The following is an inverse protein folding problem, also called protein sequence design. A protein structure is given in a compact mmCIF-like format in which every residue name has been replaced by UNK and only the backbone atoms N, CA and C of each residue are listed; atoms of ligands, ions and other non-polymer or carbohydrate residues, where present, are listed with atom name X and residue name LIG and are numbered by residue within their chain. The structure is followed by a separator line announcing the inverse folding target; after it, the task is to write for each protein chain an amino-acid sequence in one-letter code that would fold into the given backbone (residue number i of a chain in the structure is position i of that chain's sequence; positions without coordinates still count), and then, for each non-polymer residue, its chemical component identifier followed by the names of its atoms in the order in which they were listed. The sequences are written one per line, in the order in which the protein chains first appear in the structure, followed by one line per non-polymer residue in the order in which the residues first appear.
data_IF_932260312876
#
_entry.id   IF_932260312876
#
_cell.length_a   1.000
_cell.length_b   1.000
_cell.length_c   1.000
_cell.angle_alpha   90.00
_cell.angle_beta   90.00
_cell.angle_gamma   90.00
#
_symmetry.space_group_name_H-M   'P 1'
#
loop_
_entity.id
_entity.type
_entity.pdbx_description
1 polymer ?
#
# COMPACT_ATOMS: atom_id res chain seq x y z
N UNK A 1 29.20 -51.52 -45.73
CA UNK A 1 28.85 -50.36 -46.36
C UNK A 1 29.25 -49.51 -44.93
N UNK A 2 29.91 -48.13 -44.82
CA UNK A 2 29.88 -47.69 -43.37
C UNK A 2 28.95 -46.53 -43.43
N UNK A 3 27.85 -46.89 -42.11
CA UNK A 3 26.94 -45.78 -41.68
C UNK A 3 28.03 -44.19 -41.35
N UNK A 4 27.42 -43.03 -41.96
CA UNK A 4 27.85 -41.75 -41.90
C UNK A 4 26.95 -41.49 -40.50
N UNK A 5 27.53 -41.23 -39.13
CA UNK A 5 27.00 -40.33 -38.54
C UNK A 5 27.18 -38.63 -38.60
N UNK A 6 25.71 -37.96 -38.96
CA UNK A 6 26.15 -36.81 -39.24
C UNK A 6 26.30 -35.79 -37.80
N UNK A 7 26.80 -35.34 -37.48
CA UNK A 7 27.17 -34.48 -36.57
C UNK A 7 27.10 -33.11 -36.52
N UNK A 8 25.64 -32.23 -36.00
CA UNK A 8 25.00 -31.07 -35.94
C UNK A 8 25.38 -30.59 -35.05
N UNK A 9 27.08 -29.79 -35.09
CA UNK A 9 27.21 -28.68 -34.26
C UNK A 9 26.31 -27.65 -34.40
N UNK A 10 25.50 -27.83 -33.10
CA UNK A 10 24.37 -25.61 -32.48
C UNK A 10 25.74 -25.13 -32.18
N UNK A 11 26.37 -24.17 -33.16
CA UNK A 11 26.91 -22.47 -32.59
C UNK A 11 25.94 -21.66 -32.05
N UNK A 12 26.29 -21.51 -30.77
CA UNK A 12 25.46 -20.89 -29.45
C UNK A 12 26.36 -19.44 -29.97
N UNK A 13 26.00 -18.24 -30.60
CA UNK A 13 26.21 -16.85 -30.67
C UNK A 13 25.38 -16.48 -29.56
N UNK A 14 26.41 -16.59 -28.48
CA UNK A 14 25.89 -15.35 -27.67
C UNK A 14 26.17 -13.83 -27.90
N UNK A 15 25.52 -13.53 -28.21
CA UNK A 15 25.08 -12.03 -28.87
C UNK A 15 25.26 -11.65 -27.35
N UNK A 16 26.95 -10.87 -27.39
CA UNK A 16 26.66 -9.89 -26.18
C UNK A 16 25.85 -8.28 -26.47
N UNK A 17 25.31 -7.99 -25.66
CA UNK A 17 24.69 -7.06 -25.52
C UNK A 17 25.55 -5.99 -25.45
N UNK A 18 25.37 -4.76 -26.72
CA UNK A 18 26.31 -3.80 -26.59
C UNK A 18 26.58 -3.48 -24.76
N UNK A 19 28.06 -3.04 -25.23
CA UNK A 19 28.65 -2.34 -23.91
C UNK A 19 27.50 -1.06 -23.68
N UNK A 20 27.12 -0.42 -22.44
CA UNK A 20 25.99 0.47 -21.81
C UNK A 20 26.68 1.68 -22.20
N UNK A 21 26.28 2.92 -22.99
CA UNK A 21 26.58 4.47 -23.18
C UNK A 21 26.84 4.76 -21.54
N UNK A 22 28.16 5.93 -20.95
CA UNK A 22 28.10 5.84 -19.67
C UNK A 22 27.15 7.57 -19.47
N UNK A 23 25.82 7.84 -20.56
CA UNK A 23 25.47 8.76 -20.42
C UNK A 23 23.88 8.65 -20.29
N UNK A 24 23.52 7.34 -20.16
CA UNK A 24 22.03 6.86 -19.62
C UNK A 24 21.79 6.77 -18.48
N UNK A 25 21.10 7.24 -17.93
CA UNK A 25 20.62 7.72 -16.13
C UNK A 25 20.39 5.71 -15.29
N UNK A 26 20.68 5.08 -16.31
CA UNK A 26 20.39 3.49 -15.72
C UNK A 26 21.77 3.36 -15.04
N UNK A 27 23.36 4.07 -15.78
CA UNK A 27 25.02 4.10 -15.59
C UNK A 27 25.28 4.58 -14.05
N UNK A 28 23.66 5.80 -13.78
CA UNK A 28 24.33 6.09 -12.19
C UNK A 28 23.72 5.41 -11.17
N UNK A 29 22.78 4.83 -11.34
CA UNK A 29 21.92 4.02 -10.30
C UNK A 29 22.56 3.31 -9.26
N UNK A 30 23.07 3.31 -8.38
CA UNK A 30 23.76 2.00 -7.40
C UNK A 30 22.70 1.20 -6.49
N UNK A 31 21.45 1.47 -6.83
CA UNK A 31 20.33 0.93 -6.28
C UNK A 31 19.91 -0.47 -6.80
N UNK A 32 19.59 -1.54 -6.50
CA UNK A 32 18.76 -2.75 -6.60
C UNK A 32 17.79 -2.45 -7.68
N UNK A 33 17.19 -3.41 -8.43
CA UNK A 33 15.92 -3.31 -9.47
C UNK A 33 14.97 -3.03 -7.89
N UNK A 34 14.23 -2.37 -9.05
CA UNK A 34 12.91 -2.00 -7.75
C UNK A 34 13.16 -0.86 -6.50
N UNK A 35 14.18 -0.18 -6.78
CA UNK A 35 14.60 1.12 -5.68
C UNK A 35 15.07 2.26 -6.79
N UNK A 36 14.95 2.83 -6.16
CA UNK A 36 15.45 4.53 -6.63
C UNK A 36 16.26 4.90 -6.11
N UNK A 37 17.89 5.47 -7.03
CA UNK A 37 18.49 6.33 -6.21
C UNK A 37 18.13 7.71 -5.98
N UNK A 38 17.40 8.04 -4.80
CA UNK A 38 16.99 9.07 -4.48
C UNK A 38 18.22 10.23 -3.82
N UNK A 39 18.15 11.26 -4.60
CA UNK A 39 18.82 12.62 -4.20
C UNK A 39 18.36 13.91 -3.85
N UNK A 40 19.11 13.90 -2.82
CA UNK A 40 17.98 15.60 -2.19
C UNK A 40 18.95 16.62 -2.41
N UNK A 41 18.22 17.92 -2.35
CA UNK A 41 18.82 18.98 -2.27
C UNK A 41 18.32 19.88 -1.51
N UNK A 42 18.94 20.85 -0.79
CA UNK A 42 19.03 22.34 -0.36
C UNK A 42 19.18 23.95 -0.98
N UNK A 43 18.10 23.31 -2.16
CA UNK A 43 17.75 23.91 -3.17
C UNK A 43 16.54 23.30 -4.14
N UNK A 44 15.88 24.39 -4.75
CA UNK A 44 14.70 24.07 -5.80
C UNK A 44 15.35 23.77 -7.35
N UNK A 45 16.74 23.46 -7.28
CA UNK A 45 17.15 23.25 -8.79
C UNK A 45 17.49 22.27 -9.11
N UNK A 46 17.57 20.96 -7.70
CA UNK A 46 18.20 20.45 -8.04
C UNK A 46 19.59 20.38 -8.31
N UNK A 47 20.58 21.07 -8.01
CA UNK A 47 21.74 21.70 -8.07
C UNK A 47 22.61 21.82 -7.38
N UNK A 48 24.16 21.51 -7.59
CA UNK A 48 25.08 21.24 -6.90
C UNK A 48 25.01 19.82 -6.29
N UNK A 49 25.85 19.85 -4.84
CA UNK A 49 26.02 18.06 -4.41
C UNK A 49 25.04 18.12 -3.57
N UNK A 50 24.24 16.92 -3.61
CA UNK A 50 23.00 16.37 -3.03
C UNK A 50 23.42 16.30 -1.57
N UNK A 51 22.77 16.78 -0.50
CA UNK A 51 23.09 17.02 0.67
C UNK A 51 22.34 15.33 1.49
N UNK A 52 21.87 15.22 0.69
CA UNK A 52 21.87 13.48 0.70
C UNK A 52 21.24 12.63 -0.06
N UNK A 53 21.65 11.23 -0.16
CA UNK A 53 21.72 10.58 -1.76
C UNK A 53 21.13 9.29 -0.96
N UNK A 54 20.58 8.29 -0.97
CA UNK A 54 20.19 6.32 -0.99
C UNK A 54 19.03 5.82 -1.61
N UNK A 55 19.27 4.77 -1.60
CA UNK A 55 18.01 4.12 -2.65
C UNK A 55 17.22 4.21 -1.28
N UNK A 56 15.93 4.12 -1.96
CA UNK A 56 14.32 4.29 -1.28
C UNK A 56 13.48 3.29 -2.59
N UNK A 57 12.64 2.42 -1.47
CA UNK A 57 11.50 1.74 -2.56
C UNK A 57 10.43 2.42 -3.29
N UNK A 58 9.94 3.86 -2.77
CA UNK A 58 9.44 4.22 -3.49
C UNK A 58 9.69 5.66 -3.62
N UNK A 59 9.18 6.75 -4.06
CA UNK A 59 9.34 8.24 -4.15
C UNK A 59 8.64 8.89 -3.57
N UNK A 60 8.60 9.84 -2.86
CA UNK A 60 8.42 10.97 -1.98
C UNK A 60 7.40 10.43 -0.56
N UNK A 61 6.23 11.44 -0.56
CA UNK A 61 5.59 11.12 0.88
C UNK A 61 5.08 12.70 1.10
N UNK A 62 4.04 12.61 2.07
CA UNK A 62 3.72 13.56 2.63
C UNK A 62 4.12 14.79 3.64
N UNK A 63 4.81 15.57 3.23
CA UNK A 63 5.76 16.19 3.98
C UNK A 63 5.61 17.45 4.48
N UNK A 64 4.93 17.57 5.60
CA UNK A 64 4.99 18.75 6.60
C UNK A 64 5.90 19.90 7.30
N UNK A 65 7.15 18.64 6.71
CA UNK A 65 8.47 19.84 7.62
C UNK A 65 9.33 18.90 6.34
N UNK A 66 10.22 18.68 7.42
CA UNK A 66 11.76 18.30 6.13
C UNK A 66 11.53 16.86 5.90
N UNK A 67 11.73 16.26 4.57
CA UNK A 67 11.40 14.80 4.25
C UNK A 67 12.46 13.65 5.01
N UNK A 68 13.62 14.41 5.35
CA UNK A 68 15.03 13.41 5.66
C UNK A 68 15.60 14.13 6.74
N UNK A 69 16.18 14.19 7.60
CA UNK A 69 17.43 14.53 8.56
C UNK A 69 18.58 14.87 7.88
N UNK A 70 19.02 16.13 7.52
CA UNK A 70 19.62 17.00 6.86
C UNK A 70 18.97 17.74 5.03
N UNK A 71 18.06 17.38 5.05
CA UNK A 71 17.24 18.30 4.18
C UNK A 71 16.45 19.58 4.82
N UNK A 72 16.46 20.90 4.30
CA UNK A 72 15.44 22.01 4.85
C UNK A 72 14.08 21.25 5.14
N UNK A 73 13.29 22.14 5.44
CA UNK A 73 11.69 21.65 5.09
C UNK A 73 11.50 22.42 3.84
N UNK A 74 11.84 23.74 3.82
CA UNK A 74 11.49 24.59 2.85
C UNK A 74 12.70 24.66 1.76
N UNK A 75 12.84 24.69 0.28
CA UNK A 75 13.14 25.52 -0.56
C UNK A 75 14.23 24.11 -1.15
N UNK A 76 13.59 22.68 -0.92
CA UNK A 76 14.48 21.37 -1.37
C UNK A 76 13.96 21.16 -2.76
N UNK A 77 14.57 20.02 -2.97
CA UNK A 77 14.36 19.49 -4.52
C UNK A 77 15.19 18.01 -3.88
N UNK A 78 14.30 16.96 -4.51
CA UNK A 78 14.37 15.30 -5.00
C UNK A 78 14.40 15.05 -6.24
N UNK A 79 15.37 14.60 -6.56
CA UNK A 79 15.83 13.41 -8.17
C UNK A 79 15.80 12.75 -7.74
N UNK A 80 14.57 11.42 -8.23
CA UNK A 80 15.34 9.94 -7.78
C UNK A 80 14.96 9.21 -9.54
N UNK A 81 16.51 8.41 -9.63
CA UNK A 81 16.28 7.51 -10.69
C UNK A 81 16.12 5.72 -10.52
N UNK A 82 15.34 5.49 -10.93
CA UNK A 82 15.33 3.85 -10.29
C UNK A 82 15.39 3.25 -11.25
N UNK A 83 15.16 1.70 -11.41
CA UNK A 83 15.31 0.54 -12.11
C UNK A 83 14.29 -0.16 -11.87
N UNK A 84 12.79 -0.53 -12.37
CA UNK A 84 11.80 -1.25 -12.31
C UNK A 84 11.64 -2.30 -13.43
N UNK A 85 11.35 -3.22 -12.49
CA UNK A 85 10.71 -4.69 -13.80
C UNK A 85 9.75 -4.93 -13.87
N UNK A 86 9.29 -4.92 -14.96
CA UNK A 86 7.99 -5.02 -15.51
C UNK A 86 7.90 -6.36 -15.76
N UNK A 87 6.54 -7.54 -14.93
CA UNK A 87 6.85 -8.58 -15.02
C UNK A 87 6.43 -9.68 -16.54
N UNK A 88 5.26 -8.52 -17.04
CA UNK A 88 4.79 -9.05 -17.90
C UNK A 88 4.38 -7.71 -19.10
N UNK A 89 4.66 -8.20 -20.67
CA UNK A 89 4.42 -6.89 -21.53
C UNK A 89 3.03 -6.27 -21.55
N UNK A 90 2.23 -5.71 -21.20
CA UNK A 90 0.97 -5.01 -20.85
C UNK A 90 0.49 -3.64 -20.72
N UNK A 91 -0.39 -3.49 -19.94
CA UNK A 91 -0.85 -2.18 -19.96
C UNK A 91 -0.50 -1.43 -18.34
N UNK A 92 0.38 -0.32 -17.91
CA UNK A 92 0.72 -0.09 -16.82
C UNK A 92 -0.20 1.43 -16.78
N UNK A 93 -0.71 1.78 -15.75
CA UNK A 93 -1.25 2.74 -14.79
C UNK A 93 0.13 3.62 -14.43
N UNK A 94 0.50 4.77 -14.85
CA UNK A 94 2.05 5.60 -13.97
C UNK A 94 0.95 6.73 -12.94
N UNK A 95 0.73 6.87 -11.89
CA UNK A 95 0.43 7.75 -11.24
C UNK A 95 1.19 8.44 -10.29
N UNK A 96 0.89 10.11 -10.32
CA UNK A 96 1.74 10.83 -10.12
C UNK A 96 0.69 11.85 -9.24
N UNK A 97 0.52 11.94 -7.56
CA UNK A 97 -0.45 12.62 -6.97
C UNK A 97 1.06 13.48 -6.34
N UNK A 98 0.79 15.16 -6.65
CA UNK A 98 1.29 16.11 -6.34
C UNK A 98 0.75 17.08 -5.87
N UNK A 99 1.04 18.01 -4.10
CA UNK A 99 0.65 19.02 -4.07
C UNK A 99 1.80 19.94 -3.32
N UNK A 100 1.41 21.67 -3.61
CA UNK A 100 2.64 22.44 -3.18
C UNK A 100 4.04 22.15 -3.53
N UNK A 101 4.78 20.94 -4.66
CA UNK A 101 5.69 21.06 -5.22
C UNK A 101 5.56 21.05 -6.88
N UNK A 102 6.44 21.45 -7.68
CA UNK A 102 6.50 21.08 -8.98
C UNK A 102 6.79 20.23 -9.33
N UNK A 103 6.61 19.07 -10.14
CA UNK A 103 6.93 17.71 -10.76
C UNK A 103 6.84 17.08 -11.81
N UNK A 104 8.10 16.38 -12.23
CA UNK A 104 7.89 15.36 -13.31
C UNK A 104 8.51 13.94 -13.59
N UNK A 105 7.86 13.34 -14.14
CA UNK A 105 7.75 12.20 -14.09
C UNK A 105 8.55 11.61 -15.79
N UNK A 106 9.01 10.75 -15.91
CA UNK A 106 9.56 9.67 -17.27
C UNK A 106 9.57 8.68 -16.84
N UNK A 107 9.64 8.01 -17.94
CA UNK A 107 9.68 6.10 -18.76
C UNK A 107 10.58 6.00 -19.35
N UNK A 108 11.27 5.61 -19.37
CA UNK A 108 12.29 5.37 -20.40
C UNK A 108 13.18 6.69 -20.83
N UNK A 109 13.14 7.54 -20.52
CA UNK A 109 13.65 8.74 -20.86
C UNK A 109 12.31 9.93 -21.93
N UNK A 110 10.80 9.42 -22.18
CA UNK A 110 10.16 10.11 -22.57
C UNK A 110 9.09 10.37 -20.60
N UNK A 111 8.79 11.71 -21.05
CA UNK A 111 8.64 12.70 -20.40
C UNK A 111 6.82 12.26 -20.07
N UNK A 112 6.60 11.89 -19.45
CA UNK A 112 4.92 11.20 -18.96
C UNK A 112 4.56 12.49 -18.25
N UNK A 113 4.11 13.12 -17.23
CA UNK A 113 4.09 14.52 -16.42
C UNK A 113 4.54 15.20 -16.47
N UNK A 114 4.26 16.74 -16.92
CA UNK A 114 5.20 17.78 -16.90
C UNK A 114 4.61 19.20 -15.58
N UNK A 115 4.47 18.70 -14.46
CA UNK A 115 3.94 20.01 -13.81
C UNK A 115 5.26 20.66 -13.04
N UNK A 116 5.81 21.61 -14.13
CA UNK A 116 6.98 22.37 -13.94
C UNK A 116 6.49 23.47 -13.66
N UNK A 117 5.39 24.32 -13.93
CA UNK A 117 5.14 25.76 -13.36
C UNK A 117 3.75 25.64 -12.49
N UNK A 118 3.41 24.51 -12.13
CA UNK A 118 2.12 24.71 -11.29
C UNK A 118 2.66 23.63 -9.88
N UNK A 119 1.43 23.96 -9.04
CA UNK A 119 2.40 23.29 -7.72
C UNK A 119 0.87 23.03 -7.00
N UNK A 120 -0.37 22.59 -8.05
CA UNK A 120 -1.75 22.56 -7.81
C UNK A 120 -1.74 20.84 -6.81
N UNK A 121 -2.81 20.72 -5.97
CA UNK A 121 -2.77 19.46 -5.38
C UNK A 121 -4.15 18.74 -6.61
N UNK A 122 -3.56 17.09 -6.96
CA UNK A 122 -4.23 16.26 -7.58
C UNK A 122 -3.33 15.15 -7.99
N UNK A 123 -4.09 14.06 -8.12
CA UNK A 123 -3.42 12.77 -8.62
C UNK A 123 -3.63 12.74 -10.90
N UNK A 124 -2.40 12.69 -11.56
CA UNK A 124 -2.10 12.52 -12.87
C UNK A 124 -2.29 11.25 -12.98
N UNK A 125 -2.45 10.74 -14.26
CA UNK A 125 -3.00 9.41 -14.05
C UNK A 125 -2.52 9.32 -15.78
N UNK A 126 -1.71 8.25 -16.28
CA UNK A 126 -1.48 7.69 -17.87
C UNK A 126 -1.34 6.37 -18.02
N UNK A 127 -1.79 5.58 -18.26
CA UNK A 127 -1.13 4.28 -19.13
C UNK A 127 -0.84 4.43 -20.46
N UNK A 128 0.08 3.42 -20.09
CA UNK A 128 1.11 2.91 -20.87
C UNK A 128 1.19 1.47 -21.31
N UNK A 129 1.67 1.37 -22.61
CA UNK A 129 1.78 -0.32 -23.18
C UNK A 129 3.38 -0.39 -22.70
N UNK A 130 3.73 -1.22 -21.79
CA UNK A 130 5.24 -1.28 -21.42
C UNK A 130 5.92 -2.62 -21.85
N UNK A 131 6.70 -2.89 -22.43
CA UNK A 131 7.41 -4.13 -22.59
C UNK A 131 7.57 -5.19 -21.08
N UNK A 132 7.94 -6.43 -21.16
CA UNK A 132 8.14 -7.54 -20.01
C UNK A 132 9.76 -7.06 -19.96
N UNK A 133 10.46 -6.53 -18.91
CA UNK A 133 11.90 -6.42 -18.72
C UNK A 133 11.85 -5.07 -17.62
N UNK A 134 13.20 -4.71 -17.35
CA UNK A 134 13.73 -3.70 -16.57
C UNK A 134 13.67 -2.48 -18.00
N UNK A 135 13.25 -1.58 -17.00
CA UNK A 135 12.37 -0.05 -17.26
C UNK A 135 13.17 1.14 -16.22
N UNK A 136 13.74 2.45 -17.21
CA UNK A 136 14.21 2.93 -16.24
C UNK A 136 13.00 3.89 -15.92
N UNK A 137 12.86 4.74 -14.65
CA UNK A 137 11.94 5.46 -14.23
C UNK A 137 12.93 6.75 -13.84
N UNK A 138 12.22 7.94 -13.99
CA UNK A 138 12.74 9.06 -13.16
C UNK A 138 11.58 9.46 -12.63
N UNK A 139 11.72 10.37 -11.49
CA UNK A 139 10.60 11.37 -10.93
C UNK A 139 11.54 12.30 -9.88
N UNK A 140 11.08 13.55 -10.65
CA UNK A 140 11.94 14.96 -10.15
C UNK A 140 10.71 15.75 -8.79
N UNK A 141 10.75 16.44 -8.48
CA UNK A 141 10.06 17.10 -7.28
C UNK A 141 10.32 18.62 -6.38
N UNK A 142 10.27 19.46 -6.39
CA UNK A 142 10.94 20.27 -5.88
C UNK A 142 9.46 21.18 -5.33
N UNK A 143 9.93 21.37 -3.63
CA UNK A 143 9.38 22.69 -2.81
C UNK A 143 9.56 23.95 -2.53
N UNK A 144 9.16 24.82 -2.63
CA UNK A 144 9.67 25.76 -2.42
C UNK A 144 9.18 26.48 -1.01
N UNK A 145 7.91 26.25 -0.14
CA UNK A 145 7.45 26.83 0.96
C UNK A 145 6.41 25.62 1.33
N UNK A 146 6.19 25.53 2.57
CA UNK A 146 4.71 24.97 3.09
C UNK A 146 5.02 23.67 2.64
N UNK A 147 4.18 22.75 2.80
CA UNK A 147 3.33 20.88 2.34
C UNK A 147 3.77 20.75 1.25
N UNK A 148 4.68 19.82 1.22
CA UNK A 148 5.16 19.10 0.11
C UNK A 148 5.01 17.67 -0.58
N UNK A 149 3.79 17.59 -1.47
CA UNK A 149 3.49 16.06 -1.37
C UNK A 149 4.16 15.30 -2.61
N UNK A 150 4.68 14.63 -2.67
CA UNK A 150 4.73 13.60 -3.62
C UNK A 150 4.26 12.10 -4.01
N UNK A 151 3.76 11.40 -4.20
CA UNK A 151 3.48 9.94 -4.34
C UNK A 151 3.28 9.56 -6.18
N UNK A 152 4.12 8.48 -6.00
CA UNK A 152 4.36 7.69 -7.12
C UNK A 152 4.24 6.28 -7.24
N UNK A 153 3.28 6.15 -7.95
CA UNK A 153 3.20 4.61 -8.67
C UNK A 153 3.72 4.15 -9.66
N UNK A 154 3.46 2.60 -10.38
CA UNK A 154 3.38 2.79 -11.66
C UNK A 154 2.75 0.67 -11.45
N UNK A 155 1.59 0.70 -12.00
CA UNK A 155 0.52 -0.63 -11.55
C UNK A 155 0.43 -0.90 -12.89
N UNK A 156 0.20 -2.65 -12.81
CA UNK A 156 -0.53 -2.96 -13.65
C UNK A 156 -2.04 -2.83 -14.06
N UNK A 157 -2.36 -2.98 -14.83
CA UNK A 157 -4.12 -2.35 -15.57
C UNK A 157 -4.57 -3.75 -14.94
N UNK A 158 -4.09 -4.43 -15.26
CA UNK A 158 -4.73 -6.12 -15.15
C UNK A 158 -4.82 -6.24 -13.78
N UNK A 159 -6.65 -7.09 -14.03
CA UNK A 159 -6.99 -7.95 -12.63
C UNK A 159 -6.58 -9.35 -12.40
N UNK A 160 -6.46 -9.43 -11.10
CA UNK A 160 -5.96 -10.97 -10.81
C UNK A 160 -7.39 -11.80 -10.68
N UNK A 161 -6.76 -13.04 -10.42
CA UNK A 161 -7.77 -14.09 -10.61
C UNK A 161 -8.68 -14.15 -9.04
N UNK A 162 -10.20 -14.48 -9.11
CA UNK A 162 -10.75 -14.41 -8.16
C UNK A 162 -10.16 -14.88 -6.67
N UNK A 163 -10.03 -14.79 -5.57
CA UNK A 163 -9.73 -16.00 -4.49
C UNK A 163 -10.98 -17.01 -4.36
N UNK A 164 -10.68 -18.06 -4.00
CA UNK A 164 -10.92 -19.79 -4.13
C UNK A 164 -11.46 -19.95 -2.78
N UNK A 165 -10.67 -19.30 -1.93
CA UNK A 165 -11.52 -19.76 -0.36
C UNK A 165 -12.22 -18.27 0.62
N UNK A 166 -12.82 -17.75 -0.66
CA UNK A 166 -13.82 -16.67 0.29
C UNK A 166 -13.11 -15.66 1.17
N UNK A 167 -11.92 -15.64 0.74
CA UNK A 167 -11.19 -14.12 1.35
C UNK A 167 -11.31 -13.32 0.19
N UNK A 168 -11.21 -12.14 1.19
CA UNK A 168 -11.40 -10.39 -0.11
C UNK A 168 -10.11 -10.38 -0.91
N UNK A 169 -9.84 -9.67 -1.86
CA UNK A 169 -9.56 -9.68 -3.12
C UNK A 169 -8.96 -10.76 -3.87
N UNK A 170 -8.50 -10.42 -5.05
CA UNK A 170 -7.67 -11.34 -6.01
C UNK A 170 -6.80 -12.46 -4.75
N UNK A 171 -6.94 -13.72 -5.41
CA UNK A 171 -5.87 -15.02 -5.10
C UNK A 171 -4.31 -14.54 -5.24
N UNK A 172 -4.03 -13.65 -5.72
CA UNK A 172 -2.59 -13.42 -6.30
C UNK A 172 -2.22 -11.89 -5.84
N UNK A 173 -3.32 -11.16 -4.82
CA UNK A 173 -2.89 -10.13 -3.56
C UNK A 173 -2.09 -10.08 -2.77
N UNK A 174 -1.28 -9.41 -2.49
CA UNK A 174 -0.58 -9.50 -1.57
C UNK A 174 -0.88 -9.86 0.15
N UNK A 175 -2.39 -9.68 -0.09
CA UNK A 175 -3.25 -9.80 1.48
C UNK A 175 -3.07 -11.59 1.20
N UNK A 176 -3.40 -12.33 0.11
CA UNK A 176 -3.56 -13.58 -0.24
C UNK A 176 -2.56 -14.76 -0.24
N UNK A 177 -1.18 -14.06 -0.22
CA UNK A 177 0.04 -14.41 -0.45
C UNK A 177 0.76 -14.55 1.06
N UNK A 178 1.50 -16.12 0.98
CA UNK A 178 2.26 -16.20 2.21
C UNK A 178 3.72 -15.31 2.01
N UNK A 179 4.09 -15.07 3.49
CA UNK A 179 6.01 -14.75 3.25
C UNK A 179 6.51 -15.64 2.73
N UNK A 180 7.65 -15.31 1.48
CA UNK A 180 8.32 -16.25 1.36
C UNK A 180 9.16 -16.76 1.98
N UNK A 181 9.94 -17.64 2.18
CA UNK A 181 10.62 -18.19 2.82
C UNK A 181 11.82 -17.31 3.40
N UNK A 182 12.30 -17.52 4.67
CA UNK A 182 13.36 -16.32 5.23
C UNK A 182 13.36 -15.01 4.45
N UNK A 183 12.00 -14.41 4.51
CA UNK A 183 11.92 -13.14 4.18
C UNK A 183 13.36 -11.59 4.83
N UNK A 184 13.67 -11.08 3.92
CA UNK A 184 15.16 -10.09 4.61
C UNK A 184 14.46 -9.35 5.41
N UNK A 185 14.77 -8.65 7.13
CA UNK A 185 14.25 -8.10 7.48
C UNK A 185 15.19 -6.87 7.52
N UNK A 186 14.18 -5.36 7.51
CA UNK A 186 14.65 -4.32 7.27
C UNK A 186 16.02 -3.95 8.88
N UNK A 187 17.11 -3.18 8.33
CA UNK A 187 18.05 -3.13 9.05
C UNK A 187 17.47 -2.12 10.55
N UNK A 188 16.30 -1.31 10.44
CA UNK A 188 15.84 -0.54 11.35
C UNK A 188 14.73 -1.08 12.11
N UNK A 189 14.15 -2.11 11.70
CA UNK A 189 13.89 -3.48 12.46
C UNK A 189 13.95 -2.84 14.08
N UNK A 190 14.76 -3.27 14.52
CA UNK A 190 15.16 -3.10 15.86
C UNK A 190 15.21 -2.20 16.71
N UNK A 191 15.14 -0.76 15.97
CA UNK A 191 14.92 0.79 16.43
C UNK A 191 13.27 0.88 16.69
N UNK A 192 12.48 0.17 15.21
CA UNK A 192 10.99 0.42 15.35
C UNK A 192 10.29 -0.14 16.29
N UNK A 193 10.34 -1.36 16.88
CA UNK A 193 10.60 -2.59 17.52
C UNK A 193 10.07 -1.52 19.16
N UNK A 194 12.04 -1.21 19.51
CA UNK A 194 12.48 -0.59 20.27
C UNK A 194 11.30 0.65 20.51
N UNK A 195 11.06 1.33 19.54
CA UNK A 195 10.35 2.55 20.03
C UNK A 195 8.64 2.07 20.07
N UNK A 196 8.36 1.33 19.53
CA UNK A 196 6.79 0.39 20.08
C UNK A 196 6.94 -0.16 21.29
N UNK A 197 7.71 -0.42 21.95
CA UNK A 197 7.79 -1.11 22.73
C UNK A 197 8.69 0.07 24.14
N UNK A 198 8.74 0.92 24.21
CA UNK A 198 8.96 1.98 24.64
C UNK A 198 7.62 3.27 24.80
N UNK A 199 7.38 3.01 23.37
CA UNK A 199 5.79 4.05 23.56
C UNK A 199 4.87 3.98 24.33
N UNK A 200 4.23 4.97 25.04
CA UNK A 200 3.57 5.37 26.50
C UNK A 200 2.07 4.69 25.84
N UNK A 201 1.83 4.95 25.16
CA UNK A 201 0.06 4.25 24.59
C UNK A 201 0.17 3.03 23.85
N UNK A 202 1.43 2.14 23.88
CA UNK A 202 1.26 0.55 23.06
C UNK A 202 1.53 0.07 24.86
N UNK A 203 0.18 -0.48 25.27
CA UNK A 203 -0.24 -1.57 26.36
C UNK A 203 0.14 -3.01 25.93
N UNK A 204 -0.67 -3.49 24.30
CA UNK A 204 -0.77 -4.52 23.97
C UNK A 204 -0.38 -4.38 22.61
N UNK A 205 -0.72 -5.70 22.00
CA UNK A 205 -1.50 -5.17 20.35
C UNK A 205 -2.78 -5.43 20.41
N UNK A 206 -3.56 -4.14 19.92
CA UNK A 206 -4.80 -3.51 20.27
C UNK A 206 -5.92 -4.35 19.03
N UNK A 207 -6.56 -5.35 18.95
CA UNK A 207 -7.87 -5.82 18.35
C UNK A 207 -9.19 -5.52 18.07
N UNK A 208 -8.75 -4.21 17.16
CA UNK A 208 -10.41 -3.24 17.09
C UNK A 208 -11.84 -4.32 16.50
N UNK A 209 -12.39 -4.73 17.03
CA UNK A 209 -13.61 -5.38 16.50
C UNK A 209 -15.39 -4.89 16.85
N UNK A 210 -15.38 -3.75 17.25
CA UNK A 210 -16.40 -2.64 17.06
C UNK A 210 -16.03 -1.58 17.13
N UNK A 211 -15.60 -0.05 17.11
CA UNK A 211 -15.31 0.98 17.13
C UNK A 211 -13.38 0.91 15.97
N UNK A 212 -13.20 2.12 16.01
CA UNK A 212 -11.80 2.18 14.73
C UNK A 212 -11.66 1.13 13.90
N UNK A 213 -12.42 0.14 13.55
CA UNK A 213 -12.51 -0.58 12.78
C UNK A 213 -13.19 -0.32 11.21
N UNK A 214 -14.19 -1.32 10.95
CA UNK A 214 -14.99 -1.34 9.78
C UNK A 214 -16.27 -2.35 9.67
N UNK A 215 -17.52 -1.46 9.43
CA UNK A 215 -18.22 -2.12 9.21
C UNK A 215 -18.68 -2.76 7.78
N UNK A 216 -18.84 -3.84 7.59
CA UNK A 216 -19.19 -4.80 5.91
C UNK A 216 -20.56 -4.96 5.64
N UNK A 217 -21.07 -4.37 5.02
CA UNK A 217 -22.47 -4.62 4.47
C UNK A 217 -22.38 -5.36 2.89
N UNK A 218 -22.69 -6.63 3.02
CA UNK A 218 -23.20 -6.92 1.34
C UNK A 218 -24.38 -6.36 1.05
N UNK A 219 -24.73 -6.10 -0.41
CA UNK A 219 -25.68 -5.42 -0.73
C UNK A 219 -26.34 -6.40 -1.92
N UNK A 220 -27.32 -7.65 -1.78
CA UNK A 220 -27.96 -8.15 -2.88
C UNK A 220 -28.18 -7.04 -4.21
N UNK A 221 -28.20 -8.32 -5.21
CA UNK A 221 -28.73 -7.64 -6.23
C UNK A 221 -30.57 -7.59 -6.26
N UNK A 222 -30.30 -5.93 -6.35
CA UNK A 222 -31.84 -5.43 -6.76
C UNK A 222 -31.82 -4.26 -5.41
N UNK A 223 -30.63 -4.46 -4.68
CA UNK A 223 -30.36 -3.17 -3.60
C UNK A 223 -30.59 -1.61 -4.30
N UNK A 224 -31.69 -0.95 -3.60
CA UNK A 224 -31.70 0.10 -3.87
C UNK A 224 -30.34 1.35 -3.99
N UNK A 225 -30.32 2.65 -4.88
CA UNK A 225 -28.78 3.24 -5.03
C UNK A 225 -29.58 4.49 -4.40
N UNK A 226 -28.31 5.22 -3.48
CA UNK A 226 -28.05 6.25 -2.73
C UNK A 226 -26.93 7.04 -3.16
N UNK A 227 -27.04 8.23 -3.54
CA UNK A 227 -25.77 8.93 -3.93
C UNK A 227 -25.41 9.38 -2.28
N UNK A 228 -24.18 9.63 -2.56
CA UNK A 228 -23.25 10.08 -1.00
C UNK A 228 -22.36 11.23 -1.66
N UNK A 229 -22.38 12.60 -1.12
CA UNK A 229 -21.79 13.78 -1.21
C UNK A 229 -20.29 13.21 -0.27
N UNK A 230 -19.28 13.35 -1.22
CA UNK A 230 -17.09 13.15 -0.53
C UNK A 230 -16.84 14.65 -0.61
N UNK A 231 -16.65 14.97 0.79
CA UNK A 231 -16.02 16.34 0.80
C UNK A 231 -14.81 16.42 0.85
N UNK A 232 -13.71 15.42 0.66
CA UNK A 232 -12.57 15.92 0.29
C UNK A 232 -11.95 15.71 -1.18
N UNK A 233 -12.90 15.55 -1.94
CA UNK A 233 -12.77 14.89 -3.30
C UNK A 233 -13.81 16.01 -3.92
N UNK A 234 -14.84 16.58 -3.50
CA UNK A 234 -15.63 16.82 -4.47
C UNK A 234 -16.73 15.74 -4.75
N UNK A 235 -16.20 14.84 -5.08
CA UNK A 235 -17.24 13.95 -5.85
C UNK A 235 -18.94 13.82 -5.68
N UNK A 236 -19.37 12.75 -6.26
CA UNK A 236 -20.61 12.21 -5.24
C UNK A 236 -21.16 10.87 -6.09
N UNK A 237 -20.75 9.79 -5.15
CA UNK A 237 -20.91 8.23 -5.87
C UNK A 237 -21.76 7.85 -5.30
N UNK A 238 -22.15 7.03 -5.92
CA UNK A 238 -23.66 5.96 -6.41
C UNK A 238 -23.45 4.69 -5.83
N UNK A 239 -24.44 4.69 -4.69
CA UNK A 239 -23.98 2.88 -4.07
C UNK A 239 -25.11 2.31 -3.99
N UNK A 240 -25.42 0.75 -4.00
CA UNK A 240 -26.74 0.12 -3.39
C UNK A 240 -26.12 0.40 -1.74
N UNK A 241 -27.78 0.76 -1.23
CA UNK A 241 -27.55 1.17 -0.02
C UNK A 241 -28.99 0.63 1.12
N UNK A 242 -29.20 -0.12 1.72
CA UNK A 242 -30.20 0.02 2.59
C UNK A 242 -30.43 0.55 3.92
N UNK A 243 -31.05 1.26 4.77
CA UNK A 243 -31.25 2.58 5.86
C UNK A 243 -31.06 1.63 7.25
N UNK A 244 -30.94 0.55 7.25
CA UNK A 244 -30.32 -0.08 8.35
C UNK A 244 -28.53 -0.16 8.11
N UNK A 245 -27.51 -0.04 7.42
CA UNK A 245 -26.67 -0.06 6.78
C UNK A 245 -25.85 1.58 7.96
N UNK A 246 -24.93 0.67 8.93
CA UNK A 246 -24.69 1.53 9.74
C UNK A 246 -22.86 1.69 10.02
N UNK A 247 -22.26 3.05 10.22
CA UNK A 247 -20.96 3.38 10.03
C UNK A 247 -20.42 2.78 11.78
N UNK A 248 -19.35 2.45 11.78
CA UNK A 248 -18.82 2.33 13.58
C UNK A 248 -18.85 3.88 14.41
N UNK A 249 -19.50 3.51 15.71
CA UNK A 249 -20.22 4.57 16.46
C UNK A 249 -18.56 5.43 16.53
N UNK A 250 -18.00 5.49 16.23
CA UNK A 250 -16.39 6.26 16.52
C UNK A 250 -16.33 7.28 15.85
N UNK A 251 -15.38 8.30 15.73
CA UNK A 251 -15.13 9.45 14.95
C UNK A 251 -14.92 9.18 13.36
N UNK A 252 -14.22 8.80 12.94
CA UNK A 252 -13.88 8.03 11.51
C UNK A 252 -15.04 7.39 11.28
N UNK A 253 -16.05 6.17 11.93
CA UNK A 253 -17.54 6.27 11.00
C UNK A 253 -17.13 5.46 10.10
N UNK A 254 -15.81 4.87 9.61
CA UNK A 254 -16.10 3.73 8.74
C UNK A 254 -17.26 2.87 8.59
N UNK A 255 -17.51 2.76 7.50
CA UNK A 255 -18.29 1.51 6.64
C UNK A 255 -17.76 1.49 5.58
N UNK A 256 -18.05 -0.22 5.03
CA UNK A 256 -17.64 -0.55 3.53
C UNK A 256 -19.16 -1.21 3.16
N UNK A 257 -19.31 -1.13 1.88
CA UNK A 257 -20.54 -1.69 0.80
C UNK A 257 -19.80 -2.64 -0.12
N UNK A 258 -20.14 -3.58 -0.09
CA UNK A 258 -20.04 -4.74 -1.31
C UNK A 258 -21.33 -4.93 -2.04
N UNK A 259 -21.20 -4.39 -3.58
CA UNK A 259 -22.14 -4.79 -4.64
C UNK A 259 -22.01 -5.85 -4.94
N UNK A 260 -22.75 -7.18 -4.57
CA UNK A 260 -22.68 -8.92 -4.34
C UNK A 260 -22.84 -9.04 -6.14
N UNK A 261 -23.31 -7.68 -6.81
CA UNK A 261 -23.62 -8.38 -8.62
C UNK A 261 -22.63 -8.11 -9.07
N UNK A 262 -21.55 -6.99 -8.55
CA UNK A 262 -20.26 -6.61 -9.52
C UNK A 262 -19.22 -6.90 -8.46
N UNK A 263 -19.36 -7.17 -7.71
CA UNK A 263 -17.65 -6.74 -6.75
C UNK A 263 -17.07 -6.06 -6.22
N UNK A 264 -17.93 -4.87 -6.84
CA UNK A 264 -17.25 -3.36 -6.22
C UNK A 264 -17.69 -3.53 -4.91
N UNK A 265 -16.78 -2.94 -4.11
CA UNK A 265 -16.68 -2.50 -2.60
C UNK A 265 -16.49 -0.87 -2.66
N UNK A 266 -17.40 -0.30 -1.88
CA UNK A 266 -17.51 1.59 -2.17
C UNK A 266 -17.29 1.36 -0.01
N UNK A 267 -16.35 1.94 0.10
CA UNK A 267 -16.02 2.50 1.47
C UNK A 267 -15.59 3.59 1.59
N UNK A 268 -16.07 4.58 3.23
CA UNK A 268 -16.16 5.93 3.50
C UNK A 268 -15.42 5.74 4.91
N UNK A 269 -15.34 7.01 5.14
CA UNK A 269 -14.39 7.77 6.38
C UNK A 269 -15.42 8.94 6.57
N UNK A 270 -15.71 9.16 8.25
CA UNK A 270 -16.75 10.07 8.61
C UNK A 270 -18.36 9.90 7.53
N UNK A 271 -18.69 8.63 7.63
CA UNK A 271 -19.80 8.17 7.11
C UNK A 271 -20.88 9.05 7.60
N UNK A 272 -22.18 9.55 7.26
CA UNK A 272 -23.45 10.53 7.67
C UNK A 272 -24.66 9.95 7.16
N UNK A 273 -24.90 9.10 7.55
CA UNK A 273 -26.27 8.10 6.86
C UNK A 273 -27.49 9.21 6.66
N UNK A 274 -27.75 10.23 7.67
CA UNK A 274 -28.86 10.77 7.39
C UNK A 274 -28.46 11.79 6.52
N UNK A 275 -27.24 12.11 6.13
CA UNK A 275 -27.03 13.55 5.08
C UNK A 275 -26.42 12.73 3.91
N UNK A 276 -26.25 11.60 4.04
CA UNK A 276 -25.47 10.93 2.93
C UNK A 276 -23.88 11.16 2.14
N UNK A 277 -23.44 11.72 3.14
CA UNK A 277 -21.92 12.44 3.09
C UNK A 277 -21.38 11.95 3.77
N UNK A 278 -19.59 11.71 3.24
CA UNK A 278 -18.84 11.43 3.68
C UNK A 278 -17.79 12.44 3.66
N UNK A 279 -16.43 12.18 4.31
CA UNK A 279 -15.21 13.08 4.53
C UNK A 279 -14.30 12.25 3.23
N UNK A 280 -14.08 10.93 3.03
CA UNK A 280 -13.23 10.78 2.12
C UNK A 280 -13.78 9.24 1.62
N UNK A 281 -13.57 8.48 0.61
CA UNK A 281 -13.91 7.68 0.00
C UNK A 281 -13.08 6.64 -1.03
N UNK A 282 -12.99 5.63 -0.98
CA UNK A 282 -12.55 4.67 -2.08
C UNK A 282 -13.03 3.47 -2.78
N UNK A 283 -12.79 3.10 -3.97
CA UNK A 283 -13.82 2.04 -4.42
C UNK A 283 -12.66 1.24 -4.86
N UNK A 284 -12.92 -0.33 -4.45
CA UNK A 284 -12.01 -1.77 -5.05
C UNK A 284 -13.07 -2.67 -5.39
N UNK A 285 -11.78 -3.21 -6.23
CA UNK A 285 -12.90 -4.65 -6.58
C UNK A 285 -12.44 -6.29 -5.41
N UNK A 286 -13.74 -6.12 -4.42
CA UNK A 286 -13.10 -7.17 -3.57
C UNK A 286 -12.99 -8.48 -4.08
N UNK A 287 -13.04 -8.92 -5.07
CA UNK A 287 -12.98 -10.37 -5.59
C UNK A 287 -11.50 -10.19 -6.90
N UNK A 288 -11.31 -9.39 -7.13
CA UNK A 288 -10.52 -9.71 -8.25
C UNK A 288 -8.91 -8.17 -8.14
N UNK A 289 -9.39 -7.29 -7.45
CA UNK A 289 -8.26 -6.10 -7.10
C UNK A 289 -7.11 -6.89 -6.40
N UNK A 290 -6.28 -6.06 -5.59
CA UNK A 290 -5.28 -6.29 -4.89
C UNK A 290 -5.86 -5.71 -3.48
N UNK A 291 -6.28 -5.27 -3.17
CA UNK A 291 -6.88 -3.96 -1.69
C UNK A 291 -6.01 -2.87 -2.10
N UNK A 292 -4.85 -2.60 -2.91
CA UNK A 292 -3.99 -1.05 -2.66
C UNK A 292 -4.61 -0.35 -3.55
N UNK A 293 -4.86 1.00 -3.59
CA UNK A 293 -5.31 1.55 -4.59
C UNK A 293 -4.30 2.73 -4.85
N UNK A 294 -3.65 3.90 -6.12
CA UNK A 294 -3.26 4.54 -6.49
C UNK A 294 -3.51 5.58 -5.42
N UNK A 295 -2.70 6.78 -4.45
CA UNK A 295 -2.95 7.50 -3.84
C UNK A 295 -3.77 8.92 -4.57
N UNK A 296 -5.04 9.22 -3.82
CA UNK A 296 -5.14 10.56 -3.61
C UNK A 296 -6.18 11.42 -2.13
N UNK A 297 -6.93 12.25 -2.74
CA UNK A 297 -6.77 13.13 -1.36
C UNK A 297 -8.12 12.34 -0.73
N UNK A 298 -8.30 11.25 -0.54
CA UNK A 298 -10.04 10.75 -0.07
C UNK A 298 -9.64 9.54 0.52
N UNK A 299 -8.71 8.41 1.27
CA UNK A 299 -8.31 7.64 1.70
C UNK A 299 -7.50 7.68 2.90
N UNK A 300 -7.68 5.91 2.87
CA UNK A 300 -6.84 5.60 4.30
C UNK A 300 -5.34 6.09 3.99
N UNK A 301 -4.16 6.54 5.23
CA UNK A 301 -3.12 6.86 5.88
C UNK A 301 -2.25 6.39 4.47
N UNK A 302 -2.30 4.80 4.33
CA UNK A 302 -1.32 4.28 3.45
C UNK A 302 -2.10 3.83 2.11
N UNK A 303 -3.58 4.33 1.95
CA UNK A 303 -4.57 4.19 0.32
C UNK A 303 -4.61 2.58 0.23
N UNK A 304 -4.46 1.79 1.90
CA UNK A 304 -5.22 0.21 1.62
C UNK A 304 -6.69 0.12 1.86
N UNK A 305 -7.05 -0.59 1.07
CA UNK A 305 -8.59 -0.92 1.43
C UNK A 305 -9.02 -1.32 3.19
N UNK A 306 -10.36 -0.85 3.48
CA UNK A 306 -10.00 -1.17 5.34
C UNK A 306 -10.36 -2.79 5.01
N UNK A 307 -10.86 -3.20 4.07
CA UNK A 307 -10.67 -4.80 3.94
C UNK A 307 -9.58 -5.50 4.06
N UNK A 308 -8.60 -4.70 3.52
CA UNK A 308 -7.43 -5.65 3.56
C UNK A 308 -6.85 -5.90 4.69
N UNK A 309 -6.77 -7.55 4.76
CA UNK A 309 -6.53 -7.77 5.49
C UNK A 309 -7.38 -7.55 7.62
N UNK A 310 -8.18 -7.68 6.95
CA UNK A 310 -9.49 -7.39 8.00
C UNK A 310 -9.93 -9.05 8.67
N UNK A 311 -9.63 -9.16 10.14
CA UNK A 311 -9.70 -10.36 10.84
C UNK A 311 -11.68 -10.51 10.78
N UNK A 312 -12.05 -11.56 9.96
CA UNK A 312 -13.73 -11.73 9.65
C UNK A 312 -13.94 -12.73 10.97
N UNK A 313 -15.36 -12.98 11.06
CA UNK A 313 -15.93 -13.95 11.59
C UNK A 313 -16.07 -15.24 11.34
N UNK A 314 -15.84 -15.31 9.88
CA UNK A 314 -15.73 -16.48 8.84
C UNK A 314 -14.02 -17.44 9.19
N UNK A 315 -13.19 -16.48 9.29
CA UNK A 315 -12.07 -17.26 9.88
C UNK A 315 -12.07 -17.27 11.44
N UNK A 316 -12.07 -16.76 11.95
CA UNK A 316 -12.56 -17.11 13.55
C UNK A 316 -13.24 -18.43 13.60
N UNK A 317 -14.32 -18.84 12.90
CA UNK A 317 -14.96 -20.39 12.27
C UNK A 317 -14.64 -21.08 11.60
N UNK A 318 -13.38 -20.84 11.02
CA UNK A 318 -12.71 -22.19 10.17
C UNK A 318 -11.68 -22.20 11.38
N UNK A 319 -11.45 -21.61 12.53
CA UNK A 319 -10.17 -21.69 12.84
C UNK A 319 -8.85 -21.51 12.65
N UNK A 320 -8.82 -20.82 11.21
CA UNK A 320 -7.39 -20.16 10.73
C UNK A 320 -7.76 -18.94 9.88
N UNK A 321 -7.11 -17.83 9.87
CA UNK A 321 -6.94 -16.50 9.33
C UNK A 321 -6.01 -16.75 8.30
N UNK A 322 -5.99 -17.16 7.00
CA UNK A 322 -5.64 -17.85 5.90
C UNK A 322 -5.05 -16.42 4.99
N UNK A 323 -4.66 -15.12 5.26
CA UNK A 323 -4.08 -13.96 4.58
C UNK A 323 -3.38 -13.28 5.83
N UNK A 324 -2.60 -12.07 5.02
CA UNK A 324 -1.83 -11.01 5.64
C UNK A 324 -2.94 -10.23 6.37
N UNK A 325 -2.37 -9.46 7.65
CA UNK A 325 -3.60 -8.88 8.75
C UNK A 325 -2.73 -7.20 8.20
N UNK A 326 -3.88 -6.44 8.43
CA UNK A 326 -3.70 -4.75 8.37
C UNK A 326 -3.38 -4.45 10.13
N UNK A 327 -2.32 -3.10 10.33
CA UNK A 327 -2.19 -2.63 11.80
C UNK A 327 -2.18 -1.40 11.11
N UNK A 328 -1.94 -0.64 12.19
CA UNK A 328 -1.76 0.42 12.26
C UNK A 328 -0.83 1.24 13.38
N UNK A 329 -0.12 1.93 13.87
CA UNK A 329 0.81 2.20 14.83
C UNK A 329 1.38 3.55 15.30
N UNK A 330 1.69 4.27 16.13
CA UNK A 330 2.20 5.26 16.51
C UNK A 330 3.31 6.61 15.90
N UNK A 331 3.97 5.22 15.16
CA UNK A 331 5.37 5.97 14.64
C UNK A 331 5.80 6.31 13.41
N UNK A 332 4.33 6.05 12.58
CA UNK A 332 4.49 5.83 10.96
C UNK A 332 5.59 7.72 10.26
N UNK A 333 6.19 7.17 9.84
CA UNK A 333 6.88 8.14 8.56
C UNK A 333 6.15 8.67 7.81
N UNK A 334 6.36 10.00 7.01
CA UNK A 334 5.70 10.47 6.21
C UNK A 334 6.12 10.19 5.05
N UNK A 335 6.27 8.83 4.73
CA UNK A 335 7.05 8.35 3.75
C UNK A 335 6.47 7.02 3.48
N UNK A 336 6.38 6.02 2.59
CA UNK A 336 5.39 4.95 2.52
C UNK A 336 6.62 3.82 1.42
N UNK A 337 6.24 2.79 1.05
CA UNK A 337 6.68 1.92 0.73
C UNK A 337 5.27 0.67 -0.03
N UNK A 338 5.54 0.13 -1.08
CA UNK A 338 4.69 -0.78 -1.78
C UNK A 338 4.18 -1.96 -0.86
N UNK A 339 2.98 -2.16 -0.75
CA UNK A 339 1.91 -1.98 -1.44
C UNK A 339 1.10 -0.26 -1.25
N UNK A 340 1.45 0.21 0.18
CA UNK A 340 1.12 1.31 0.39
C UNK A 340 1.51 2.27 -0.72
N UNK A 341 1.16 3.64 -1.12
CA UNK A 341 0.86 4.46 -1.66
C UNK A 341 1.01 5.79 -1.32
N UNK A 342 0.88 6.18 -0.16
CA UNK A 342 0.73 7.31 0.61
C UNK A 342 1.07 7.00 1.85
N UNK A 343 1.15 8.01 2.76
CA UNK A 343 1.40 8.04 3.91
C UNK A 343 0.71 9.33 4.83
N UNK A 344 0.36 9.27 6.10
CA UNK A 344 -0.21 10.31 6.62
C UNK A 344 0.65 10.45 8.32
N UNK A 345 1.76 9.58 8.23
CA UNK A 345 2.62 9.90 9.28
C UNK A 345 3.65 10.97 9.32
N UNK A 346 3.92 11.44 10.32
CA UNK A 346 5.18 12.83 10.80
C UNK A 346 6.11 12.40 11.13
N UNK A 347 6.53 10.91 11.87
CA UNK A 347 7.01 10.85 12.45
C UNK A 347 8.94 10.60 11.86
N UNK A 348 9.73 11.58 11.76
CA UNK A 348 11.21 11.33 10.99
C UNK A 348 11.87 10.14 11.23
N UNK A 349 12.13 9.57 10.15
CA UNK A 349 12.46 7.87 10.27
C UNK A 349 11.76 7.46 11.09
N UNK A 350 10.54 7.17 11.31
CA UNK A 350 9.32 6.42 11.88
C UNK A 350 9.37 5.15 10.71
N UNK A 351 8.40 4.67 10.65
CA UNK A 351 8.05 3.34 10.06
C UNK A 351 7.36 3.83 8.41
N UNK A 352 7.40 3.46 7.27
CA UNK A 352 7.07 3.90 5.96
C UNK A 352 5.45 2.89 6.07
N UNK A 353 4.55 4.05 6.03
CA UNK A 353 3.62 2.79 5.83
C UNK A 353 3.13 2.14 4.12
N UNK A 354 2.60 1.07 4.49
CA UNK A 354 2.41 -0.15 3.57
C UNK A 354 3.84 -1.00 3.63
N UNK A 355 4.58 -1.35 4.95
CA UNK A 355 5.47 -2.07 5.28
C UNK A 355 5.37 -3.42 5.92
N UNK A 356 5.66 -4.26 5.33
CA UNK A 356 5.01 -5.71 6.39
C UNK A 356 6.18 -5.98 7.32
N UNK A 357 5.25 -6.44 8.90
CA UNK A 357 5.53 -7.08 9.53
C UNK A 357 5.35 -8.71 9.44
N UNK A 358 6.37 -9.48 10.52
CA UNK A 358 6.10 -10.96 10.71
C UNK A 358 6.53 -11.15 11.84
N UNK A 359 5.51 -11.98 13.11
CA UNK A 359 6.44 -12.40 14.20
C UNK A 359 7.06 -13.60 13.64
N UNK A 360 7.98 -13.57 14.50
CA UNK A 360 9.09 -14.58 14.23
C UNK A 360 8.84 -15.94 13.98
N UNK A 361 8.95 -16.56 13.06
CA UNK A 361 8.73 -17.81 12.78
C UNK A 361 9.00 -18.94 13.84
N UNK A 362 10.43 -18.53 14.37
CA UNK A 362 11.15 -19.45 15.22
C UNK A 362 10.07 -19.61 16.50
N UNK A 363 9.26 -18.42 16.82
CA UNK A 363 9.04 -18.52 18.57
C UNK A 363 8.09 -19.55 18.26
N UNK A 364 8.26 -20.47 18.75
CA UNK A 364 6.92 -21.60 19.55
C UNK A 364 5.81 -20.83 20.23
N UNK A 365 5.06 -20.43 19.50
CA UNK A 365 3.66 -19.78 20.35
C UNK A 365 2.99 -21.21 21.24
N UNK A 366 3.40 -22.53 21.32
CA UNK A 366 3.02 -23.48 22.31
C UNK A 366 3.24 -23.03 23.87
N UNK A 367 4.64 -22.41 23.80
CA UNK A 367 5.35 -22.01 25.37
C UNK A 367 4.12 -20.63 25.60
N UNK A 368 3.12 -20.05 24.87
CA UNK A 368 2.77 -18.89 25.26
C UNK A 368 1.48 -19.05 25.33
N UNK A 369 0.73 -18.61 26.61
CA UNK A 369 -0.64 -19.32 27.20
C UNK A 369 -1.72 -18.56 26.58
N UNK A 370 -1.24 -18.27 24.84
CA UNK A 370 -2.17 -17.67 24.35
C UNK A 370 -3.87 -18.29 24.26
N UNK A 371 -4.83 -17.26 23.98
CA UNK A 371 -6.31 -17.84 24.05
C UNK A 371 -6.75 -18.20 22.56
N UNK A 372 -7.38 -19.28 22.16
CA UNK A 372 -7.27 -19.90 20.85
C UNK A 372 -7.61 -18.40 20.30
N UNK A 373 -7.85 -17.39 19.86
CA UNK A 373 -8.10 -16.16 19.10
C UNK A 373 -6.34 -15.96 18.99
N UNK A 374 -5.76 -15.14 20.06
CA UNK A 374 -4.54 -15.04 19.94
C UNK A 374 -3.14 -15.95 19.06
N UNK A 375 -3.72 -17.64 19.09
CA UNK A 375 -3.03 -18.37 18.89
C UNK A 375 -3.57 -18.56 16.94
N UNK A 376 -4.69 -18.18 16.72
CA UNK A 376 -4.60 -18.08 15.64
C UNK A 376 -4.05 -16.57 14.65
N UNK A 377 -4.20 -15.40 15.27
CA UNK A 377 -3.61 -14.35 15.00
C UNK A 377 -2.21 -14.16 14.90
N UNK A 378 -1.56 -14.65 16.39
CA UNK A 378 -0.05 -14.90 16.06
C UNK A 378 0.78 -15.83 14.91
N UNK A 379 -0.09 -17.13 14.86
CA UNK A 379 -0.11 -18.01 13.48
C UNK A 379 -0.24 -16.99 12.34
N UNK A 380 -1.09 -16.47 12.08
CA UNK A 380 -0.84 -15.36 10.25
C UNK A 380 -0.13 -14.63 10.45
N UNK A 381 0.13 -14.19 12.13
CA UNK A 381 1.60 -13.08 11.84
C UNK A 381 2.95 -13.70 11.61
N UNK A 382 3.01 -14.73 11.71
CA UNK A 382 4.30 -15.83 11.27
C UNK A 382 4.11 -16.70 10.11
N UNK A 383 3.20 -16.64 9.33
CA UNK A 383 2.79 -17.33 8.36
C UNK A 383 2.60 -16.54 7.29
N UNK A 384 1.74 -15.21 7.32
CA UNK A 384 1.23 -14.05 5.98
C UNK A 384 1.89 -12.90 6.56
N UNK A 385 2.08 -12.68 8.05
CA UNK A 385 2.22 -11.33 8.65
C UNK A 385 1.50 -9.99 8.77
N UNK A 386 1.72 -8.96 8.69
CA UNK A 386 0.40 -7.82 8.48
C UNK A 386 1.39 -6.61 8.15
N UNK A 387 0.20 -5.81 7.21
CA UNK A 387 0.40 -4.45 6.21
C UNK A 387 0.08 -3.36 7.31
N UNK A 388 1.40 -2.17 7.46
CA UNK A 388 0.94 -1.05 8.11
C UNK A 388 0.20 -0.66 6.80
N UNK A 389 -1.06 -0.01 7.53
CA UNK A 389 -2.24 1.11 6.68
C UNK A 389 -2.62 2.37 6.98
N UNK A 390 -2.12 2.63 8.47
CA UNK A 390 -2.51 4.20 8.95
C UNK A 390 -1.33 4.47 10.23
N UNK A 391 -1.82 5.86 10.39
CA UNK A 391 -1.08 5.80 11.94
C UNK A 391 -2.46 5.57 13.03
N UNK A 392 -2.24 5.35 14.06
CA UNK A 392 -3.04 5.09 15.05
C UNK A 392 -2.25 5.05 16.53
N UNK A 393 -3.14 6.01 17.24
CA UNK A 393 -2.47 6.00 19.17
C UNK A 393 -2.26 5.24 19.57
N UNK A 394 -2.04 3.70 19.14
CA UNK A 394 -1.53 2.62 19.45
C UNK A 394 -1.30 1.44 18.71
N UNK A 395 -0.87 0.36 19.11
CA UNK A 395 -0.49 -0.85 18.14
C UNK A 395 -1.86 -1.22 17.96
N UNK A 396 -2.73 -1.49 16.91
CA UNK A 396 -3.41 -1.92 16.36
C UNK A 396 -3.70 -2.89 15.34
N UNK A 397 -4.53 -3.83 15.39
CA UNK A 397 -4.81 -4.58 14.23
C UNK A 397 -6.76 -4.48 14.21
N UNK A 398 -6.96 -4.55 13.35
CA UNK A 398 -8.44 -4.47 12.73
C UNK A 398 -9.23 -5.82 12.33
N UNK A 399 -10.74 -6.29 13.35
CA UNK A 399 -11.41 -7.40 13.06
C UNK A 399 -12.63 -6.37 12.60
N UNK A 400 -13.23 -7.27 11.56
CA UNK A 400 -14.90 -7.12 11.70
C UNK A 400 -15.64 -5.82 12.07
N UNK A 401 -16.25 -5.02 12.47
CA UNK A 401 -17.22 -4.87 13.52
C UNK A 401 -18.23 -5.52 13.11
N UNK A 402 -19.15 -5.40 14.49
CA UNK A 402 -19.86 -6.54 15.21
C UNK A 402 -21.20 -5.78 14.80
N UNK A 403 -21.05 -4.29 14.43
CA UNK A 403 -22.08 -3.10 13.82
C UNK A 403 -23.33 -3.73 12.83
N UNK A 404 -22.29 -4.13 12.11
CA UNK A 404 -23.26 -5.07 10.80
C UNK A 404 -23.76 -6.53 11.14
N UNK A 405 -24.14 -6.79 12.49
CA UNK A 405 -24.65 -8.00 12.79
C UNK A 405 -23.78 -9.11 12.71
N UNK A 406 -23.14 -9.36 12.09
CA UNK A 406 -22.15 -10.59 12.66
C UNK A 406 -22.05 -10.50 13.91
N UNK A 407 -21.07 -11.89 14.28
CA UNK A 407 -20.92 -12.19 15.51
C UNK A 407 -19.56 -13.19 15.22
N UNK A 408 -18.62 -12.88 16.53
CA UNK A 408 -17.70 -13.71 16.17
C UNK A 408 -17.94 -14.94 17.28
N UNK A 409 -17.18 -16.72 16.95
CA UNK A 409 -17.68 -17.37 17.57
C UNK A 409 -17.14 -17.64 19.03
N UNK A 410 -16.04 -16.74 18.98
CA UNK A 410 -15.18 -17.01 20.70
C UNK A 410 -15.09 -15.25 20.44
N UNK A 411 -14.34 -15.27 22.33
CA UNK A 411 -14.08 -13.77 22.35
C UNK A 411 -13.10 -13.38 21.04
N UNK A 412 -12.78 -12.04 21.12
CA UNK A 412 -11.77 -11.36 20.15
C UNK A 412 -11.17 -10.91 21.43
N UNK A 413 -9.76 -11.38 21.46
CA UNK A 413 -8.54 -10.59 22.65
C UNK A 413 -7.26 -10.00 21.89
N UNK A 414 -7.28 -9.03 22.61
CA UNK A 414 -5.73 -8.04 22.25
C UNK A 414 -4.86 -9.55 22.72
N UNK A 415 -3.50 -8.92 21.70
CA UNK A 415 -2.23 -10.17 21.81
C UNK A 415 -1.38 -9.11 22.63
N UNK A 416 -0.75 -10.63 23.63
CA UNK A 416 0.12 -9.86 24.56
C UNK A 416 1.20 -8.90 24.25
N UNK A 417 1.74 -7.89 24.87
CA UNK A 417 2.42 -6.56 24.47
C UNK A 417 4.13 -7.79 23.98
N UNK A 418 4.15 -9.25 24.82
CA UNK A 418 5.41 -9.46 24.74
C UNK A 418 5.79 -10.12 23.32
N UNK A 419 4.89 -10.00 22.30
CA UNK A 419 5.00 -10.22 20.76
C UNK A 419 5.69 -9.20 20.00
N UNK A 420 5.51 -8.18 20.90
CA UNK A 420 5.98 -7.07 20.22
C UNK A 420 7.49 -7.33 19.62
N UNK A 421 8.35 -7.48 21.31
CA UNK A 421 9.58 -7.97 20.83
C UNK A 421 9.72 -9.01 19.81
N UNK A 422 9.22 -9.65 19.65
CA UNK A 422 9.56 -10.66 18.40
C UNK A 422 8.71 -10.38 17.34
N UNK A 423 8.35 -9.34 16.78
CA UNK A 423 8.17 -8.91 15.18
C UNK A 423 9.57 -8.47 14.72
N UNK A 424 9.16 -8.17 13.61
CA UNK A 424 10.25 -8.44 12.43
C UNK A 424 9.53 -7.54 11.86
N UNK A 425 10.07 -6.50 11.21
CA UNK A 425 9.93 -5.27 10.48
C UNK A 425 10.70 -5.90 8.85
N UNK A 426 9.84 -6.24 7.56
CA UNK A 426 10.41 -6.18 6.68
C UNK A 426 11.06 -5.73 5.66
N UNK A 427 11.98 -5.57 4.72
CA UNK A 427 12.40 -5.65 3.82
C UNK A 427 11.45 -5.26 2.72
N UNK A 428 11.43 -4.14 2.43
CA UNK A 428 9.96 -3.90 1.15
C UNK A 428 10.81 -5.16 -0.10
N UNK A 429 9.74 -5.86 -0.42
CA UNK A 429 10.09 -6.96 -1.62
C UNK A 429 8.98 -6.82 -2.28
N UNK A 430 8.18 -5.97 -2.52
CA UNK A 430 7.10 -5.84 -3.71
C UNK A 430 7.19 -4.35 -4.44
N UNK A 431 7.14 -4.90 -5.68
CA UNK A 431 7.32 -3.68 -6.20
C UNK A 431 5.59 -2.88 -6.81
N UNK A 432 5.22 -1.92 -6.77
CA UNK A 432 4.18 -1.29 -7.72
C UNK A 432 3.89 -1.88 -8.94
N UNK A 433 4.83 -2.31 -10.08
CA UNK A 433 4.62 -3.18 -10.76
C UNK A 433 4.21 -4.91 -11.05
N UNK A 434 4.18 -5.35 -9.63
CA UNK A 434 3.89 -6.62 -9.39
C UNK A 434 2.20 -6.88 -8.93
N UNK A 435 1.50 -5.37 -8.71
CA UNK A 435 0.57 -5.20 -8.36
C UNK A 435 -0.52 -4.39 -9.39
N UNK A 436 -1.64 -4.98 -8.79
CA UNK A 436 -2.47 -3.82 -9.80
C UNK A 436 -3.28 -2.85 -8.43
N UNK A 437 -3.30 -1.76 -8.61
CA UNK A 437 -3.55 -0.45 -7.98
C UNK A 437 -5.14 -0.30 -8.35
N UNK A 438 -6.18 0.07 -7.78
CA UNK A 438 -7.72 0.63 -7.90
C UNK A 438 -7.29 1.81 -8.18
N UNK A 439 -8.20 2.50 -8.84
CA UNK A 439 -8.52 4.63 -9.02
C UNK A 439 -9.49 4.67 -8.60
N UNK A 440 -9.72 6.22 -8.21
CA UNK A 440 -10.50 7.00 -8.13
C UNK A 440 -11.42 7.00 -9.67
N UNK A 441 -10.54 7.05 -11.02
CA UNK A 441 -10.90 7.23 -11.90
C UNK A 441 -11.32 5.93 -13.14
N UNK A 442 -11.34 4.74 -11.92
CA UNK A 442 -12.31 3.16 -12.63
C UNK A 442 -13.64 3.57 -13.17
N UNK A 443 -14.16 3.32 -14.13
CA UNK A 443 -15.48 3.47 -15.07
C UNK A 443 -16.19 1.91 -13.93
N UNK A 444 -15.16 0.97 -13.88
CA UNK A 444 -15.64 -0.16 -14.02
C UNK A 444 -16.75 -0.10 -12.36
N UNK A 445 -16.73 0.31 -11.58
CA UNK A 445 -17.12 0.47 -10.25
C UNK A 445 -17.84 1.98 -9.92
N UNK A 446 -18.52 2.21 -11.61
CA UNK A 446 -19.35 3.77 -10.89
C UNK A 446 -19.08 4.46 -10.15
N UNK A 447 -17.31 4.82 -10.15
CA UNK A 447 -16.80 6.06 -9.88
C UNK A 447 -17.22 7.14 -10.76
N UNK A 448 -17.57 8.34 -10.16
CA UNK A 448 -17.74 9.68 -10.60
C UNK A 448 -16.12 10.27 -10.93
N UNK A 449 -15.79 10.28 -12.38
CA UNK A 449 -14.33 11.00 -13.12
C UNK A 449 -13.94 11.57 -11.87
#
# INVERSE_FOLDING_TARGET
MRAFVLLTVFLVVAACAPARNETDAAAQNPCDVGQYWTRYYNNTGHSGTAVLARCEYSVGGNFAGSPAPGVQADGFSADAIGSLRFPVTGQYRIASMSGGVVARVWLDGELIFDHADTRDWGTDLATRTVEAGVHAVRVSYAGASGPAVQEFSVSQVALGPASGNGNYFAANSFLNQPLPPNPAVDPRSPNWVAALMHHPDVKAIDVNEDIWTTAVYHAPAGTPTRTVAVRNSGKSIEIPYLPHYLPTQDADAHIAIIDDTTGCEYEFQSFKPDAMSAIAQATYRVNTGSGGHVSGPAHSGGELSYLAGLITPEDVQAGAIDHALRFAIPINAPTYVYPGTRSDGTVLDGVPEGIRIQLDPALDLRTLKLSPFQQMVATALQKYGAFDADVAKTFSLTARSVIDGTRYPIRVDDLPRELIGHLRFLTPSISSTDIQLDTAADPGCRQQR
#
